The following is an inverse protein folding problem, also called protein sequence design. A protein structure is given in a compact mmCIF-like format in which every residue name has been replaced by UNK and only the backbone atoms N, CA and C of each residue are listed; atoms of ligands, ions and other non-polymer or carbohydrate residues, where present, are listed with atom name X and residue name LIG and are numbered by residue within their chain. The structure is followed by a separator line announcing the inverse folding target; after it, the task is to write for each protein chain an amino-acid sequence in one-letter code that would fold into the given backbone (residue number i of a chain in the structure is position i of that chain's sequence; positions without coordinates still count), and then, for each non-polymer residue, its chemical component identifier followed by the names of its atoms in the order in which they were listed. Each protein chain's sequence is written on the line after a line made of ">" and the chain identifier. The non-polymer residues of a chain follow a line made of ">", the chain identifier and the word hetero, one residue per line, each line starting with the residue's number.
data_IF_149926408423
#
_entry.id   IF_149926408423
#
_cell.length_a   1.000
_cell.length_b   1.000
_cell.length_c   1.000
_cell.angle_alpha   90.00
_cell.angle_beta   90.00
_cell.angle_gamma   90.00
#
_symmetry.space_group_name_H-M   'P 1'
#
loop_
_entity.id
_entity.type
_entity.pdbx_description
1 polymer ?
#
# COMPACT_ATOMS: atom_id res chain seq x y z
N UNK A 1 -14.62 -71.66 11.42
CA UNK A 1 -13.10 -71.51 12.11
C UNK A 1 -12.77 -71.60 10.87
N UNK A 2 -12.54 -70.11 10.84
CA UNK A 2 -11.80 -69.59 9.26
C UNK A 2 -11.92 -69.72 7.74
N UNK A 3 -12.17 -68.46 7.52
CA UNK A 3 -12.33 -68.18 6.07
C UNK A 3 -11.25 -66.81 5.71
N UNK A 4 -11.37 -66.69 3.90
CA UNK A 4 -10.36 -66.81 3.09
C UNK A 4 -9.21 -66.07 2.91
N UNK A 5 -8.48 -65.95 1.90
CA UNK A 5 -8.53 -65.99 0.22
C UNK A 5 -7.35 -66.15 -0.32
N UNK A 6 -7.02 -66.98 -1.12
CA UNK A 6 -7.93 -67.02 -2.53
C UNK A 6 -6.98 -65.92 -3.78
N UNK A 7 -6.68 -66.88 -4.57
CA UNK A 7 -5.48 -66.69 -5.87
C UNK A 7 -6.08 -66.28 -7.07
N UNK A 8 -5.63 -64.93 -7.15
CA UNK A 8 -6.15 -63.91 -8.56
C UNK A 8 -4.62 -64.32 -9.33
N UNK A 9 -4.86 -64.43 -10.75
CA UNK A 9 -4.14 -64.63 -11.65
C UNK A 9 -3.05 -63.73 -12.15
N UNK A 10 -1.68 -64.05 -12.81
CA UNK A 10 -0.14 -63.62 -13.55
C UNK A 10 -0.98 -63.55 -14.58
N UNK A 11 -0.63 -61.71 -14.87
CA UNK A 11 -0.97 -61.26 -15.99
C UNK A 11 0.89 -60.18 -16.54
N UNK A 12 1.05 -60.30 -17.97
CA UNK A 12 2.58 -60.05 -18.21
C UNK A 12 3.14 -58.72 -18.46
N UNK A 13 4.15 -58.91 -18.58
CA UNK A 13 5.06 -58.38 -18.16
C UNK A 13 5.44 -57.75 -19.81
N UNK A 14 5.34 -56.31 -20.08
CA UNK A 14 6.25 -55.62 -20.97
C UNK A 14 5.52 -53.85 -21.11
N UNK A 15 5.64 -53.14 -21.22
CA UNK A 15 5.56 -51.40 -22.18
C UNK A 15 6.54 -50.45 -20.63
N UNK A 16 7.51 -49.88 -20.66
CA UNK A 16 8.52 -49.70 -22.45
C UNK A 16 7.63 -47.62 -21.85
N UNK A 17 9.12 -47.56 -21.42
CA UNK A 17 9.25 -45.94 -21.54
C UNK A 17 10.42 -45.65 -20.45
N UNK A 18 11.85 -45.84 -20.50
CA UNK A 18 12.69 -45.20 -20.00
C UNK A 18 13.09 -43.91 -21.01
N UNK A 19 12.64 -42.92 -20.13
CA UNK A 19 13.37 -41.27 -20.72
C UNK A 19 13.06 -40.37 -20.12
N UNK A 20 13.62 -39.74 -19.37
CA UNK A 20 13.51 -38.65 -18.56
C UNK A 20 13.54 -38.33 -17.50
N UNK A 21 15.00 -39.23 -16.61
CA UNK A 21 15.29 -38.99 -15.43
C UNK A 21 16.38 -37.38 -15.36
N UNK A 22 15.77 -36.33 -15.07
CA UNK A 22 16.67 -35.09 -15.08
C UNK A 22 15.77 -34.37 -13.86
N UNK A 23 16.09 -34.58 -12.46
CA UNK A 23 16.43 -33.36 -11.58
C UNK A 23 15.72 -33.34 -10.59
N UNK A 24 15.06 -34.36 -9.59
CA UNK A 24 14.62 -34.14 -8.62
C UNK A 24 15.46 -34.73 -7.32
N UNK A 25 15.84 -33.69 -6.82
CA UNK A 25 16.89 -33.87 -5.48
C UNK A 25 17.94 -32.73 -4.84
N UNK A 26 17.80 -31.12 -4.93
CA UNK A 26 18.18 -30.66 -3.76
C UNK A 26 17.93 -29.32 -4.00
N UNK A 27 17.30 -28.92 -2.80
CA UNK A 27 17.52 -29.34 -1.62
C UNK A 27 17.86 -27.61 -0.82
N UNK A 28 16.66 -27.03 0.14
CA UNK A 28 17.26 -25.87 1.05
C UNK A 28 18.34 -25.03 0.97
N UNK A 29 17.77 -23.99 0.47
CA UNK A 29 18.35 -22.59 0.88
C UNK A 29 16.93 -21.46 0.64
N UNK A 30 16.81 -21.03 1.90
CA UNK A 30 16.20 -19.83 2.15
C UNK A 30 14.61 -19.96 2.26
N UNK A 31 13.74 -20.18 3.16
CA UNK A 31 12.69 -19.72 3.17
C UNK A 31 12.46 -17.66 3.13
N UNK A 32 12.53 -17.86 1.40
CA UNK A 32 11.71 -16.13 1.52
C UNK A 32 10.56 -16.58 1.11
N UNK A 33 9.29 -16.32 2.54
CA UNK A 33 8.81 -15.85 1.59
C UNK A 33 8.50 -14.59 0.00
N UNK A 34 7.77 -15.26 -0.80
CA UNK A 34 7.52 -14.43 -1.91
C UNK A 34 6.80 -12.55 -1.40
N UNK A 35 7.76 -11.76 -0.24
CA UNK A 35 7.27 -10.37 -0.68
C UNK A 35 6.74 -10.34 -1.81
N UNK A 36 5.66 -9.69 -1.97
CA UNK A 36 4.67 -9.63 -3.87
C UNK A 36 5.32 -7.68 -3.21
N UNK A 37 6.64 -7.58 -3.14
CA UNK A 37 6.97 -6.05 -2.69
C UNK A 37 8.77 -6.46 -2.59
N UNK A 38 9.25 -7.20 -3.30
CA UNK A 38 10.78 -7.31 -3.75
C UNK A 38 10.77 -6.41 -4.90
N UNK A 39 11.70 -5.17 -4.93
CA UNK A 39 11.54 -5.02 -6.11
C UNK A 39 12.45 -6.00 -6.86
N UNK A 40 12.06 -6.80 -7.59
CA UNK A 40 13.09 -7.75 -8.49
C UNK A 40 14.24 -6.84 -8.69
N UNK A 41 15.28 -7.51 -8.86
CA UNK A 41 16.63 -6.84 -8.81
C UNK A 41 16.54 -6.13 -10.42
N UNK A 42 16.10 -4.84 -10.78
CA UNK A 42 16.45 -4.32 -11.81
C UNK A 42 17.59 -4.05 -12.70
N UNK A 43 18.07 -5.09 -12.41
CA UNK A 43 18.94 -5.93 -13.42
C UNK A 43 18.61 -5.90 -14.61
N UNK A 44 17.79 -5.17 -15.37
CA UNK A 44 17.00 -4.98 -16.46
C UNK A 44 16.39 -3.51 -16.91
N UNK A 45 15.44 -2.79 -15.74
CA UNK A 45 14.82 -1.62 -16.33
C UNK A 45 15.88 -0.69 -15.30
N UNK A 46 16.28 -0.22 -16.77
CA UNK A 46 16.76 1.27 -16.31
C UNK A 46 16.03 2.04 -17.29
N UNK A 47 15.24 2.51 -15.86
CA UNK A 47 14.67 3.73 -16.05
C UNK A 47 15.54 4.49 -15.71
N UNK A 48 16.02 5.65 -16.83
CA UNK A 48 16.31 6.82 -16.56
C UNK A 48 16.10 7.39 -15.35
N UNK A 49 16.80 7.88 -14.12
CA UNK A 49 15.95 8.51 -13.47
C UNK A 49 14.85 9.81 -13.74
N UNK A 50 14.17 9.31 -13.39
CA UNK A 50 12.71 10.07 -14.12
C UNK A 50 11.73 10.69 -12.91
N UNK A 51 10.89 11.66 -12.84
CA UNK A 51 10.21 12.43 -11.85
C UNK A 51 8.49 11.41 -11.84
N UNK A 52 8.84 10.04 -11.37
CA UNK A 52 8.07 8.86 -10.65
C UNK A 52 7.54 9.62 -9.88
N UNK A 53 6.44 9.76 -9.35
CA UNK A 53 5.75 10.43 -8.33
C UNK A 53 4.53 9.18 -7.71
N UNK A 54 5.04 8.56 -6.71
CA UNK A 54 4.14 7.68 -5.76
C UNK A 54 3.22 8.59 -5.45
N UNK A 55 1.81 8.18 -5.87
CA UNK A 55 0.54 9.08 -4.62
C UNK A 55 0.13 7.45 -4.31
N UNK A 56 -0.42 7.70 -2.47
CA UNK A 56 -0.56 6.52 -1.67
C UNK A 56 -2.06 7.48 -1.38
N UNK A 57 -3.12 6.76 -1.34
CA UNK A 57 -4.43 7.21 -0.93
C UNK A 57 -4.87 6.01 -0.07
N UNK A 58 -4.48 5.95 1.55
CA UNK A 58 -4.86 5.16 2.36
C UNK A 58 -6.70 5.41 2.61
N UNK A 59 -7.44 4.78 2.29
CA UNK A 59 -8.79 4.35 2.75
C UNK A 59 -9.51 4.35 4.19
N UNK A 60 -9.16 5.26 4.86
CA UNK A 60 -9.43 4.96 5.83
C UNK A 60 -11.42 5.13 6.29
N UNK A 61 -11.70 4.22 7.13
CA UNK A 61 -13.10 3.85 7.58
C UNK A 61 -13.85 2.44 6.62
N UNK A 62 -12.93 1.41 6.74
CA UNK A 62 -13.18 0.19 6.36
C UNK A 62 -14.01 -0.14 4.46
N UNK A 63 -13.12 0.58 3.78
CA UNK A 63 -13.67 0.30 2.16
C UNK A 63 -14.10 -1.70 2.25
N UNK A 64 -15.39 -1.57 1.83
CA UNK A 64 -15.96 -3.05 1.45
C UNK A 64 -15.02 -3.72 -0.05
N UNK A 65 -14.03 -3.96 0.06
CA UNK A 65 -13.28 -4.52 -1.06
C UNK A 65 -14.27 -5.44 -1.79
N UNK A 66 -15.19 -6.33 -1.61
CA UNK A 66 -15.87 -7.23 -2.25
C UNK A 66 -16.96 -6.29 -2.53
N UNK A 67 -17.40 -5.14 -2.18
CA UNK A 67 -18.50 -4.44 -3.07
C UNK A 67 -17.54 -3.67 -4.12
N UNK A 68 -16.30 -2.86 -3.78
CA UNK A 68 -15.40 -2.73 -4.85
C UNK A 68 -15.43 -3.21 -5.98
N UNK A 69 -14.58 -4.80 -5.71
CA UNK A 69 -14.36 -5.60 -6.76
C UNK A 69 -15.22 -6.95 -6.43
N UNK A 70 -16.22 -6.99 -6.98
CA UNK A 70 -17.44 -7.72 -7.26
C UNK A 70 -16.73 -8.97 -7.73
N UNK A 71 -16.82 -10.11 -7.00
CA UNK A 71 -16.46 -11.45 -7.48
C UNK A 71 -18.02 -11.90 -8.05
N UNK A 72 -18.83 -11.40 -9.50
CA UNK A 72 -20.34 -11.66 -9.79
C UNK A 72 -20.32 -12.80 -10.41
N UNK A 73 -19.34 -13.95 -10.52
CA UNK A 73 -19.53 -15.35 -11.35
C UNK A 73 -19.37 -16.33 -9.61
N UNK A 74 -19.22 -15.84 -8.42
CA UNK A 74 -19.05 -16.67 -7.34
C UNK A 74 -20.38 -16.79 -6.71
N UNK A 75 -21.52 -17.88 -6.63
CA UNK A 75 -22.29 -17.97 -6.32
C UNK A 75 -22.28 -17.97 -4.25
N UNK A 76 -21.30 -17.88 -3.94
CA UNK A 76 -21.15 -17.94 -2.10
C UNK A 76 -20.78 -16.12 -1.94
N UNK A 77 -20.26 -15.35 -2.91
CA UNK A 77 -21.09 -14.35 -2.25
C UNK A 77 -22.13 -13.63 -2.73
N UNK A 78 -23.28 -14.02 -3.07
CA UNK A 78 -24.28 -14.28 -2.87
C UNK A 78 -25.16 -14.24 -2.29
N UNK A 79 -24.35 -15.73 -1.25
CA UNK A 79 -25.10 -16.43 -0.26
C UNK A 79 -24.88 -15.95 0.94
N UNK A 80 -23.22 -15.51 0.99
CA UNK A 80 -23.05 -14.40 2.07
C UNK A 80 -23.43 -13.36 2.29
N UNK A 81 -23.87 -12.55 1.20
CA UNK A 81 -24.28 -10.88 1.58
C UNK A 81 -25.53 -10.86 1.25
N UNK A 82 -26.82 -11.45 1.16
CA UNK A 82 -27.96 -11.45 1.29
C UNK A 82 -28.53 -10.15 1.04
N UNK A 83 -27.83 -9.01 1.73
CA UNK A 83 -28.34 -7.98 2.27
C UNK A 83 -27.94 -6.88 0.91
N UNK A 84 -26.51 -6.88 1.21
CA UNK A 84 -25.48 -6.16 0.31
C UNK A 84 -24.71 -7.10 -1.03
N UNK A 85 -25.03 -8.01 -1.15
CA UNK A 85 -24.40 -8.32 -2.62
C UNK A 85 -24.53 -7.62 -3.94
N UNK A 86 -23.74 -6.78 -4.66
CA UNK A 86 -24.00 -6.19 -6.05
C UNK A 86 -24.77 -6.62 -6.74
N UNK A 87 -25.74 -6.40 -7.71
CA UNK A 87 -25.71 -7.50 -8.61
C UNK A 87 -25.06 -7.58 -9.80
N UNK A 88 -25.31 -9.19 -10.37
CA UNK A 88 -24.70 -9.57 -11.49
C UNK A 88 -24.68 -8.66 -12.36
N UNK A 89 -23.82 -8.27 -13.38
CA UNK A 89 -23.54 -7.65 -14.59
C UNK A 89 -25.07 -7.78 -15.49
N UNK A 90 -25.58 -6.41 -15.73
CA UNK A 90 -26.72 -6.49 -16.64
C UNK A 90 -27.03 -6.11 -17.85
N UNK A 91 -25.68 -4.89 -17.92
CA UNK A 91 -25.76 -4.20 -19.51
C UNK A 91 -26.18 -2.75 -18.97
N UNK A 92 -26.50 -2.53 -17.54
CA UNK A 92 -26.74 -0.92 -16.83
C UNK A 92 -25.86 -0.55 -16.10
N UNK A 93 -26.17 0.70 -15.91
CA UNK A 93 -25.41 1.45 -15.00
C UNK A 93 -25.95 0.92 -13.63
N UNK A 94 -26.67 0.74 -13.28
CA UNK A 94 -27.12 -0.13 -12.30
C UNK A 94 -26.69 -1.26 -11.25
N UNK A 95 -26.27 -1.98 -12.14
CA UNK A 95 -25.50 -3.05 -11.94
C UNK A 95 -24.17 -2.91 -11.51
N UNK A 96 -23.54 -4.66 -11.19
CA UNK A 96 -22.23 -4.50 -11.74
C UNK A 96 -21.33 -4.23 -12.66
N UNK A 97 -20.42 -3.43 -12.86
CA UNK A 97 -19.79 -3.61 -14.68
C UNK A 97 -18.50 -4.35 -14.63
N UNK A 98 -19.11 -5.03 -15.76
CA UNK A 98 -18.49 -6.32 -16.40
C UNK A 98 -16.48 -6.13 -16.60
N UNK A 99 -15.68 -6.61 -15.18
CA UNK A 99 -14.44 -6.21 -15.88
C UNK A 99 -13.28 -7.46 -16.60
N UNK A 100 -14.19 -8.90 -16.46
CA UNK A 100 -13.47 -10.03 -16.78
C UNK A 100 -15.28 -11.03 -16.77
N UNK A 101 -14.28 -12.31 -17.14
CA UNK A 101 -15.39 -13.45 -16.64
C UNK A 101 -16.03 -13.65 -15.53
N UNK A 102 -15.30 -13.48 -14.02
CA UNK A 102 -15.42 -13.44 -12.85
C UNK A 102 -15.53 -12.18 -12.07
N UNK A 103 -15.31 -11.50 -12.17
CA UNK A 103 -15.01 -10.25 -11.81
C UNK A 103 -15.97 -8.70 -12.37
N UNK A 104 -16.32 -7.72 -11.55
CA UNK A 104 -16.90 -6.87 -11.49
C UNK A 104 -16.83 -5.57 -10.98
N UNK A 105 -17.40 -4.61 -11.62
CA UNK A 105 -16.54 -3.17 -10.84
C UNK A 105 -18.38 -2.67 -10.27
N UNK A 106 -17.72 -1.80 -8.91
CA UNK A 106 -19.29 -1.21 -8.05
C UNK A 106 -19.52 -0.48 -9.35
N UNK A 107 -20.56 -0.06 -9.30
CA UNK A 107 -21.37 1.06 -10.28
C UNK A 107 -20.94 2.53 -9.85
N UNK A 108 -21.24 2.84 -8.84
CA UNK A 108 -20.47 3.88 -8.52
C UNK A 108 -18.93 4.08 -8.22
N UNK A 109 -18.14 3.10 -8.80
CA UNK A 109 -16.58 3.05 -9.37
C UNK A 109 -16.34 3.07 -10.97
N UNK A 110 -17.61 3.91 -11.80
CA UNK A 110 -17.85 3.63 -13.11
C UNK A 110 -16.47 4.36 -13.68
N UNK A 111 -16.25 5.47 -13.37
CA UNK A 111 -15.20 6.14 -13.87
C UNK A 111 -13.73 5.68 -14.05
N UNK A 112 -14.07 4.65 -13.08
CA UNK A 112 -12.32 3.95 -12.81
C UNK A 112 -12.27 2.82 -14.20
N UNK A 113 -13.70 1.99 -14.95
CA UNK A 113 -13.97 1.65 -16.03
C UNK A 113 -12.53 2.05 -17.11
N UNK A 114 -12.62 3.08 -17.63
CA UNK A 114 -11.63 3.25 -18.54
C UNK A 114 -10.65 2.57 -18.77
N UNK A 115 -10.05 3.63 -16.80
CA UNK A 115 -8.14 2.81 -16.40
C UNK A 115 -8.13 0.98 -16.55
N UNK A 116 -9.26 0.47 -16.39
CA UNK A 116 -9.14 -0.99 -16.62
C UNK A 116 -8.92 -1.54 -17.65
N UNK A 117 -9.33 -1.06 -18.94
CA UNK A 117 -9.77 -1.49 -20.22
C UNK A 117 -8.32 -0.92 -20.87
N UNK A 118 -7.55 0.49 -20.24
CA UNK A 118 -6.11 0.67 -20.68
C UNK A 118 -5.45 0.21 -20.07
N UNK A 119 -5.60 -0.68 -19.35
CA UNK A 119 -4.77 -1.47 -18.71
C UNK A 119 -3.77 -0.86 -17.79
N UNK A 120 -3.96 0.06 -16.82
CA UNK A 120 -3.29 0.96 -16.40
C UNK A 120 -4.05 1.15 -14.83
N UNK A 121 -5.44 0.27 -14.45
CA UNK A 121 -6.00 0.30 -13.38
C UNK A 121 -5.98 -1.35 -13.11
N UNK A 122 -5.86 -1.82 -11.96
CA UNK A 122 -6.08 -3.26 -11.26
C UNK A 122 -6.23 -3.10 -9.90
N UNK A 123 -6.75 -4.18 -9.58
CA UNK A 123 -7.22 -4.62 -8.48
C UNK A 123 -6.03 -6.01 -7.81
N UNK A 124 -5.62 -6.27 -6.72
CA UNK A 124 -4.38 -7.59 -6.35
C UNK A 124 -5.49 -7.92 -4.92
N UNK A 125 -6.05 -9.07 -5.28
CA UNK A 125 -7.02 -9.34 -4.50
C UNK A 125 -5.91 -10.42 -3.62
N UNK A 126 -7.19 -10.68 -1.83
CA UNK A 126 -6.38 -11.37 -0.89
C UNK A 126 -5.33 -11.02 -0.35
N UNK A 127 -5.26 -9.79 -0.68
CA UNK A 127 -3.82 -8.22 0.00
C UNK A 127 -4.59 -8.06 1.07
N UNK A 128 -3.64 -8.85 1.91
CA UNK A 128 -4.26 -8.18 3.62
C UNK A 128 -3.12 -8.49 4.86
N UNK A 129 -3.52 -8.85 5.90
CA UNK A 129 -2.56 -9.12 7.12
C UNK A 129 -2.64 -10.72 6.97
N UNK A 130 -1.22 -10.99 7.35
CA UNK A 130 -1.61 -13.31 7.35
C UNK A 130 -2.48 -13.02 7.98
N UNK A 131 -2.76 -12.57 9.65
CA UNK A 131 -3.27 -13.02 10.60
C UNK A 131 -4.59 -11.75 11.03
N UNK A 132 -5.67 -12.10 11.11
CA UNK A 132 -6.91 -11.47 10.64
C UNK A 132 -6.31 -10.65 12.60
N UNK A 133 -7.05 -9.39 12.63
CA UNK A 133 -7.44 -8.86 13.98
C UNK A 133 -8.80 -8.28 13.73
N UNK A 134 -8.52 -7.81 14.86
CA UNK A 134 -10.14 -7.51 15.18
C UNK A 134 -10.12 -5.86 15.55
N UNK A 135 -9.11 -5.33 15.98
CA UNK A 135 -8.96 -3.90 15.71
C UNK A 135 -8.29 -3.33 14.55
N UNK A 136 -9.20 -2.25 14.28
CA UNK A 136 -9.07 -0.92 12.93
C UNK A 136 -7.50 -0.52 13.22
N UNK A 137 -7.55 -0.48 14.11
CA UNK A 137 -6.19 0.63 14.67
C UNK A 137 -5.21 -0.16 14.83
N UNK A 138 -4.73 -1.30 14.75
CA UNK A 138 -3.49 -2.17 15.00
C UNK A 138 -3.15 -2.69 13.47
N UNK A 139 -4.09 -2.73 13.15
CA UNK A 139 -4.40 -3.76 11.40
C UNK A 139 -4.46 -2.25 10.67
N UNK A 140 -4.65 -1.30 10.99
CA UNK A 140 -3.95 -0.12 10.06
C UNK A 140 -2.40 0.05 10.29
N UNK A 141 -1.95 -0.04 11.74
CA UNK A 141 -0.90 0.46 12.04
C UNK A 141 0.13 -0.05 11.51
N UNK A 142 -0.18 -1.95 12.02
CA UNK A 142 0.69 -2.76 10.72
C UNK A 142 0.74 -2.71 9.37
N UNK A 143 -0.36 -2.26 8.56
CA UNK A 143 -0.67 -1.97 7.26
C UNK A 143 0.31 -1.03 6.76
N UNK A 144 0.21 -0.11 7.43
CA UNK A 144 1.25 1.50 7.16
C UNK A 144 2.97 1.08 7.97
N UNK A 145 2.97 0.13 8.83
CA UNK A 145 4.59 0.22 8.68
C UNK A 145 4.96 -1.05 8.34
N UNK A 146 4.04 -2.04 7.28
CA UNK A 146 4.68 -3.17 7.03
C UNK A 146 4.89 -4.47 7.34
N UNK A 147 4.98 -4.30 8.75
CA UNK A 147 4.71 -5.31 9.74
C UNK A 147 3.96 -6.18 9.93
N UNK A 148 3.46 -7.19 9.73
CA UNK A 148 2.31 -8.50 10.82
C UNK A 148 3.02 -8.69 12.16
N UNK A 149 1.62 -8.70 12.72
CA UNK A 149 1.83 -8.80 13.99
C UNK A 149 2.57 -7.97 15.35
N UNK A 150 3.34 -6.69 14.52
CA UNK A 150 4.15 -6.14 15.12
C UNK A 150 3.29 -4.59 15.99
N UNK A 151 2.90 -4.51 17.10
CA UNK A 151 2.15 -3.14 17.70
C UNK A 151 3.23 -2.68 18.46
N UNK A 152 4.76 -2.20 18.98
CA UNK A 152 5.44 -1.26 18.81
C UNK A 152 5.59 -0.98 18.13
N UNK A 153 6.29 0.12 18.46
CA UNK A 153 7.01 2.01 17.37
C UNK A 153 7.66 1.11 16.38
N UNK A 154 7.68 1.39 15.18
CA UNK A 154 8.62 1.10 13.88
C UNK A 154 8.14 2.30 12.64
N UNK A 155 9.26 2.41 11.77
CA UNK A 155 9.13 3.12 10.85
C UNK A 155 7.87 2.74 9.70
N UNK A 156 7.36 3.69 9.46
CA UNK A 156 6.33 3.48 8.05
C UNK A 156 7.23 2.84 7.03
N UNK A 157 6.54 2.02 6.08
CA UNK A 157 7.10 2.09 4.89
C UNK A 157 7.59 2.76 3.86
N UNK A 158 6.83 3.95 3.78
CA UNK A 158 6.57 5.18 2.97
C UNK A 158 7.89 6.33 3.13
N UNK A 159 8.10 6.24 4.63
CA UNK A 159 9.32 7.39 5.32
C UNK A 159 10.73 6.31 5.17
N UNK A 160 10.58 4.70 5.36
CA UNK A 160 11.42 3.77 5.01
C UNK A 160 11.87 3.64 3.16
N UNK A 161 11.10 3.75 2.74
CA UNK A 161 11.32 3.97 0.90
C UNK A 161 12.12 5.01 0.95
N UNK A 162 11.73 6.45 1.36
CA UNK A 162 12.01 7.93 1.34
C UNK A 162 13.11 7.93 1.46
N UNK A 163 13.71 7.33 2.61
CA UNK A 163 15.19 7.21 3.33
C UNK A 163 16.34 6.59 2.35
N UNK A 164 15.37 5.61 1.97
CA UNK A 164 16.31 4.67 0.83
C UNK A 164 16.31 5.46 -0.44
N UNK A 165 15.86 5.71 -1.03
CA UNK A 165 15.74 7.03 -2.26
C UNK A 165 16.33 8.12 -1.95
N UNK A 166 16.47 8.47 -1.09
CA UNK A 166 17.16 9.77 -0.59
C UNK A 166 19.02 9.61 -0.78
N UNK A 167 19.20 8.07 0.49
CA UNK A 167 20.58 7.17 0.56
C UNK A 167 20.89 7.10 -0.99
N UNK A 168 20.11 6.76 -2.31
CA UNK A 168 20.23 5.89 -3.14
C UNK A 168 20.67 7.78 -4.99
N UNK A 169 19.74 8.42 -4.15
CA UNK A 169 20.48 9.87 -4.97
C UNK A 169 21.78 10.24 -4.50
N UNK A 170 22.76 9.94 -3.67
CA UNK A 170 23.99 9.98 -3.42
C UNK A 170 24.11 12.18 -2.97
N UNK A 171 23.08 12.54 -2.75
CA UNK A 171 22.95 14.46 -3.01
C UNK A 171 23.45 14.17 -1.63
N UNK A 172 24.51 14.89 -1.45
CA UNK A 172 25.48 15.66 -0.42
C UNK A 172 24.65 16.59 -0.21
N UNK A 173 24.02 17.21 1.60
CA UNK A 173 24.09 18.14 2.44
C UNK A 173 22.80 18.95 1.36
N UNK A 174 21.62 18.61 1.37
CA UNK A 174 20.42 19.41 1.38
C UNK A 174 19.88 19.85 -0.10
N UNK A 175 20.17 19.34 -1.47
CA UNK A 175 19.62 19.48 -2.35
C UNK A 175 18.84 18.14 -2.95
N UNK A 176 17.14 18.43 -3.43
CA UNK A 176 16.16 17.58 -3.83
C UNK A 176 16.25 16.17 -3.18
N UNK A 177 16.51 16.22 -1.61
CA UNK A 177 16.28 14.78 -0.94
C UNK A 177 14.33 14.16 -1.30
N UNK A 178 13.94 13.26 -1.76
CA UNK A 178 12.85 12.78 -1.95
C UNK A 178 11.88 12.90 -1.05
N UNK A 179 11.25 14.06 -1.34
CA UNK A 179 9.98 14.15 -0.30
C UNK A 179 9.08 13.45 -0.05
N UNK A 180 9.23 12.97 1.05
CA UNK A 180 7.65 12.43 1.67
C UNK A 180 6.37 13.17 1.61
N UNK A 181 5.35 13.40 1.30
CA UNK A 181 4.42 14.53 1.54
C UNK A 181 3.39 13.77 2.11
N UNK A 182 3.24 14.18 3.54
CA UNK A 182 1.45 13.81 4.02
C UNK A 182 0.36 14.97 3.99
N UNK A 183 -0.52 14.40 3.48
CA UNK A 183 -2.02 15.76 3.13
C UNK A 183 -2.77 15.37 4.38
N UNK A 184 -3.24 16.64 5.41
CA UNK A 184 -3.54 16.07 6.60
C UNK A 184 -2.93 16.99 8.14
N UNK A 185 -4.30 16.43 8.94
CA UNK A 185 -3.64 17.12 10.23
C UNK A 185 -2.81 17.03 11.10
N UNK A 186 -2.74 15.33 10.94
CA UNK A 186 -0.96 14.49 11.65
C UNK A 186 -0.61 13.89 10.41
N UNK A 187 0.76 13.80 10.88
CA UNK A 187 1.98 12.99 10.13
C UNK A 187 1.09 11.65 10.43
N UNK A 188 0.62 10.00 9.44
CA UNK A 188 0.29 8.80 9.85
C UNK A 188 1.44 8.34 9.48
N UNK A 189 1.19 7.13 10.79
CA UNK A 189 2.50 5.99 10.79
C UNK A 189 2.97 5.78 9.57
N UNK A 190 2.77 5.85 8.10
CA UNK A 190 3.06 4.93 7.04
C UNK A 190 4.54 6.37 6.71
N UNK A 191 4.16 7.00 6.96
CA UNK A 191 4.99 8.54 7.04
C UNK A 191 6.18 9.00 8.03
N UNK A 192 6.03 8.13 9.60
CA UNK A 192 6.74 8.53 10.92
C UNK A 192 8.17 7.72 10.69
N UNK A 193 8.62 8.42 10.69
CA UNK A 193 10.73 7.76 11.17
C UNK A 193 11.09 8.94 10.46
N UNK A 194 12.76 8.84 9.76
CA UNK A 194 13.79 9.25 10.23
C UNK A 194 13.46 10.30 9.20
N UNK A 195 13.14 9.65 8.13
CA UNK A 195 13.32 10.83 6.62
C UNK A 195 12.56 12.12 7.07
N UNK A 196 12.64 13.13 6.62
CA UNK A 196 12.08 13.98 6.42
C UNK A 196 10.69 13.89 6.06
N UNK A 197 9.37 14.53 6.44
CA UNK A 197 8.12 14.41 5.79
C UNK A 197 7.58 16.05 5.89
N UNK A 198 7.58 16.14 4.53
CA UNK A 198 6.58 18.34 4.44
C UNK A 198 4.86 17.44 4.71
N UNK A 199 4.63 17.74 5.82
CA UNK A 199 2.97 17.78 5.81
C UNK A 199 2.21 19.44 5.67
N UNK A 200 0.77 19.05 4.70
CA UNK A 200 0.31 19.98 4.06
C UNK A 200 -0.85 19.51 4.37
N UNK A 201 -1.73 20.86 5.06
CA UNK A 201 -3.30 20.93 5.55
C UNK A 201 -4.11 20.29 4.85
N UNK A 202 -5.22 20.05 4.69
CA UNK A 202 -6.68 19.93 3.79
C UNK A 202 -7.30 21.14 3.37
N UNK A 203 -7.32 21.33 2.13
CA UNK A 203 -8.19 22.25 1.35
C UNK A 203 -7.78 24.04 1.58
N UNK A 204 -8.81 24.65 2.62
CA UNK A 204 -8.45 26.14 2.83
C UNK A 204 -7.15 26.05 3.86
N UNK A 205 -6.95 25.55 4.38
CA UNK A 205 -6.13 25.05 5.86
C UNK A 205 -5.07 25.61 5.08
N UNK A 206 -4.27 24.71 3.98
CA UNK A 206 -2.88 24.60 3.24
C UNK A 206 -2.50 25.86 3.38
N UNK A 207 -3.15 26.90 3.28
CA UNK A 207 -2.67 28.09 2.48
C UNK A 207 -2.53 29.12 3.94
N UNK A 208 -2.94 28.35 4.73
CA UNK A 208 -3.22 29.52 6.01
C UNK A 208 -1.81 28.95 7.22
N UNK A 209 -0.95 30.13 7.04
CA UNK A 209 0.06 29.97 7.95
C UNK A 209 -0.16 29.30 9.80
N UNK A 210 -1.80 29.56 10.25
CA UNK A 210 -1.62 28.94 11.47
C UNK A 210 -1.53 30.62 12.37
N UNK A 211 -1.47 30.09 13.34
CA UNK A 211 -0.78 30.27 14.80
C UNK A 211 0.81 30.99 14.47
N UNK A 212 1.31 30.94 13.63
CA UNK A 212 2.74 30.95 13.14
C UNK A 212 2.81 32.19 12.36
N UNK A 213 1.72 32.67 12.11
CA UNK A 213 1.74 34.12 11.12
C UNK A 213 2.39 34.61 11.93
N UNK A 214 1.52 35.15 13.31
CA UNK A 214 2.19 36.02 13.93
C UNK A 214 3.75 35.81 14.69
N UNK A 215 4.49 37.01 14.25
CA UNK A 215 6.06 36.81 14.44
C UNK A 215 5.97 37.00 15.74
N UNK A 216 5.51 37.55 17.08
CA UNK A 216 5.65 37.57 18.34
C UNK A 216 5.19 35.95 18.55
N UNK A 217 4.08 35.57 18.01
CA UNK A 217 3.52 33.85 17.97
C UNK A 217 4.40 32.59 18.19
N UNK A 218 5.04 33.27 16.76
CA UNK A 218 6.10 32.10 15.98
C UNK A 218 7.49 32.35 17.04
N UNK A 219 8.29 33.86 17.03
CA UNK A 219 8.92 33.43 18.14
C UNK A 219 9.03 33.24 19.85
N UNK A 220 7.64 33.53 20.37
CA UNK A 220 7.72 32.84 21.79
C UNK A 220 7.22 32.13 21.82
N UNK A 221 6.57 30.45 20.75
CA UNK A 221 6.77 29.12 19.96
C UNK A 221 8.03 28.39 20.51
N UNK A 222 8.84 29.06 19.16
CA UNK A 222 10.45 28.91 19.06
C UNK A 222 11.63 28.62 20.36
N UNK A 223 11.33 29.79 21.04
CA UNK A 223 11.50 29.93 22.52
C UNK A 223 11.38 29.27 23.53
N UNK A 224 10.08 28.83 23.80
CA UNK A 224 9.31 27.57 24.30
C UNK A 224 10.02 26.35 23.83
N UNK A 225 10.45 25.83 22.69
CA UNK A 225 10.80 25.28 22.31
C UNK A 225 12.34 25.06 21.13
N UNK A 226 12.89 25.64 22.24
CA UNK A 226 14.16 26.10 22.01
C UNK A 226 15.79 25.09 22.04
N UNK A 227 14.92 24.11 22.91
CA UNK A 227 15.57 22.65 23.37
C UNK A 227 16.02 22.15 22.22
N UNK A 228 17.37 21.31 22.72
CA UNK A 228 17.80 19.94 21.30
C UNK A 228 17.00 18.88 22.08
N UNK A 229 15.94 18.35 22.62
CA UNK A 229 15.13 17.78 22.87
C UNK A 229 14.57 17.34 21.98
N UNK A 230 13.84 15.91 21.67
CA UNK A 230 13.41 15.37 20.48
C UNK A 230 12.00 16.16 20.39
N UNK A 231 11.43 17.05 21.38
CA UNK A 231 10.02 17.62 21.55
C UNK A 231 10.49 19.08 20.49
N UNK A 232 11.43 19.62 20.56
CA UNK A 232 12.06 20.71 20.44
C UNK A 232 12.60 20.79 19.12
N UNK A 233 13.35 19.46 18.62
CA UNK A 233 13.61 19.48 16.88
C UNK A 233 12.26 19.26 16.10
N UNK A 234 11.46 17.94 16.55
CA UNK A 234 10.20 17.67 15.94
C UNK A 234 9.01 19.09 15.83
N UNK A 235 8.93 20.40 16.80
CA UNK A 235 8.48 21.70 16.53
C UNK A 235 8.99 22.16 15.53
N UNK A 236 9.89 22.23 15.43
CA UNK A 236 11.59 23.20 14.54
C UNK A 236 10.60 22.66 12.95
N UNK A 237 10.85 20.97 13.07
CA UNK A 237 10.81 20.40 11.41
C UNK A 237 9.24 20.86 11.37
N UNK A 238 8.33 20.54 12.31
CA UNK A 238 6.81 20.65 11.62
C UNK A 238 6.50 22.32 11.41
N UNK A 239 7.23 23.50 12.25
CA UNK A 239 6.60 24.38 11.92
C UNK A 239 7.44 25.45 10.61
N UNK A 240 8.88 24.56 10.58
CA UNK A 240 9.64 24.95 8.98
C UNK A 240 8.70 24.61 7.77
N UNK A 241 8.56 23.22 7.86
CA UNK A 241 7.35 22.66 6.75
C UNK A 241 6.38 23.51 6.57
N UNK A 242 5.49 23.86 7.73
CA UNK A 242 3.99 24.47 7.16
C UNK A 242 4.40 25.93 6.59
N UNK A 243 5.42 26.79 7.46
CA UNK A 243 6.06 27.87 6.76
C UNK A 243 5.76 27.76 5.46
N UNK A 244 6.94 27.17 4.71
CA UNK A 244 7.48 26.67 3.11
C UNK A 244 6.33 26.27 2.54
N UNK A 245 5.19 25.44 2.85
CA UNK A 245 4.23 24.76 2.26
C UNK A 245 3.11 26.13 2.13
N UNK A 246 2.85 27.01 2.69
CA UNK A 246 1.89 28.08 3.00
C UNK A 246 2.79 29.19 1.49
N UNK A 247 3.99 29.38 1.93
CA UNK A 247 4.55 30.63 1.09
C UNK A 247 4.66 29.65 -0.56
N UNK A 248 4.97 28.33 -0.75
CA UNK A 248 5.07 27.57 -1.86
C UNK A 248 3.17 27.72 -2.78
N UNK A 249 2.60 27.14 -2.30
CA UNK A 249 0.91 27.69 -2.50
C UNK A 249 0.53 28.93 -2.19
N UNK A 250 1.19 29.88 -2.16
CA UNK A 250 0.57 31.29 -2.51
C UNK A 250 1.28 32.07 -3.64
N UNK A 251 2.29 31.59 -3.65
CA UNK A 251 2.96 31.88 -5.14
C UNK A 251 2.41 31.15 -6.53
N UNK A 252 2.25 29.96 -6.48
CA UNK A 252 1.68 28.91 -7.58
C UNK A 252 0.09 30.24 -7.94
N UNK A 253 -0.60 30.36 -7.09
CA UNK A 253 -1.72 31.83 -7.39
C UNK A 253 -1.33 32.81 -8.15
N UNK A 254 -0.52 33.41 -7.95
CA UNK A 254 0.21 34.73 -8.27
C UNK A 254 0.54 34.61 -9.83
N UNK A 255 1.08 33.43 -10.14
CA UNK A 255 1.41 33.12 -11.40
C UNK A 255 0.43 32.79 -12.41
#
# INVERSE_FOLDING_TARGET
>A
MNRPADTGPDLPRRRGLSGLAGLFALGLAGGAGRVWAQPAPASGLKSPPGDGRLVVLFLRGACDGLSAFVPYSDADYYAIRPTIAIAPPDGTLQAALRLDATFALHPALGELLPLWQQGVFGFVPAAGLPAPNRSHFDAQYQMEIGQAGKTSSAPGWLNSAAAQAAARSGAPGGMASPLALGVGEANPAILGGPAAVRLIARGQAAERTGVLASEATRRALLDLYAGNDRLGEAFRQGAGSRLQSAQALGAEKMA
#
